data_IF_189906388906
#
_entry.id   IF_189906388906
#
_cell.length_a   1.000
_cell.length_b   1.000
_cell.length_c   1.000
_cell.angle_alpha   90.00
_cell.angle_beta   90.00
_cell.angle_gamma   90.00
#
_symmetry.space_group_name_H-M   'P 1'
#
loop_
_entity.id
_entity.type
_entity.pdbx_description
1 polymer ?
#
# COMPACT_ATOMS: atom_id res chain seq x y z
N UNK A 1 -23.65 7.55 4.75
CA UNK A 1 -22.05 6.91 4.59
C UNK A 1 -21.50 8.22 3.96
N UNK A 2 -20.65 9.09 4.96
CA UNK A 2 -19.85 9.83 4.18
C UNK A 2 -18.41 9.43 3.81
N UNK A 3 -18.66 8.50 2.09
CA UNK A 3 -17.03 8.55 1.67
C UNK A 3 -16.38 9.70 1.74
N UNK A 4 -15.45 9.58 2.46
CA UNK A 4 -14.46 10.87 2.45
C UNK A 4 -13.51 11.36 1.84
N UNK A 5 -13.56 10.08 0.69
CA UNK A 5 -12.53 10.41 -0.45
C UNK A 5 -12.31 8.95 -1.03
N UNK A 6 -12.93 8.98 -2.62
CA UNK A 6 -12.92 7.85 -3.56
C UNK A 6 -11.70 8.21 -4.00
N UNK A 7 -10.65 7.24 -4.01
CA UNK A 7 -9.30 6.62 -4.92
C UNK A 7 -9.42 6.64 -6.27
N UNK A 8 -9.22 7.56 -7.13
CA UNK A 8 -9.21 7.13 -8.49
C UNK A 8 -7.39 6.38 -8.97
N UNK A 9 -8.17 5.49 -8.56
CA UNK A 9 -6.81 3.85 -9.43
C UNK A 9 -7.40 2.81 -10.16
N UNK A 10 -8.21 3.94 -11.73
CA UNK A 10 -8.88 2.54 -13.20
C UNK A 10 -7.85 1.82 -13.04
N UNK A 11 -7.01 1.03 -11.91
CA UNK A 11 -6.23 -0.24 -11.93
C UNK A 11 -7.19 -1.21 -11.54
N UNK A 12 -7.71 -0.67 -10.55
CA UNK A 12 -8.34 -1.03 -9.43
C UNK A 12 -9.78 -1.73 -9.94
N UNK A 13 -10.36 -1.35 -11.48
CA UNK A 13 -11.47 -1.83 -11.79
C UNK A 13 -11.25 -2.91 -12.26
N UNK A 14 -12.57 -3.77 -12.65
CA UNK A 14 -12.59 -5.27 -13.18
C UNK A 14 -11.74 -5.50 -14.57
N UNK A 15 -11.84 -4.33 -15.56
CA UNK A 15 -11.49 -4.38 -16.81
C UNK A 15 -9.72 -4.23 -15.91
N UNK A 16 -9.20 -3.20 -15.60
CA UNK A 16 -7.48 -2.75 -15.19
C UNK A 16 -7.48 -4.36 -14.98
N UNK A 17 -7.85 -4.68 -13.59
CA UNK A 17 -7.48 -5.99 -12.86
C UNK A 17 -7.02 -7.44 -14.45
N UNK A 18 -8.13 -7.33 -14.72
CA UNK A 18 -8.40 -8.48 -16.09
C UNK A 18 -6.97 -8.07 -17.18
N UNK A 19 -6.87 -6.87 -17.32
CA UNK A 19 -6.03 -6.16 -18.87
C UNK A 19 -4.25 -6.56 -17.89
N UNK A 20 -4.16 -6.54 -16.72
CA UNK A 20 -2.94 -6.68 -15.74
C UNK A 20 -2.58 -8.42 -15.30
N UNK A 21 -3.31 -8.95 -15.81
CA UNK A 21 -3.82 -9.71 -15.03
C UNK A 21 -3.57 -9.99 -13.34
N UNK A 22 -4.11 -9.47 -12.91
CA UNK A 22 -4.04 -9.23 -11.48
C UNK A 22 -5.37 -9.70 -10.70
N UNK A 23 -5.31 -9.95 -9.11
CA UNK A 23 -6.39 -10.42 -8.21
C UNK A 23 -6.31 -9.02 -7.54
N UNK A 24 -7.49 -8.32 -7.31
CA UNK A 24 -7.62 -7.56 -6.08
C UNK A 24 -8.25 -8.03 -4.94
N UNK A 25 -8.24 -8.46 -3.44
CA UNK A 25 -8.35 -8.22 -2.65
C UNK A 25 -8.54 -6.75 -1.30
N UNK A 26 -9.63 -6.50 -0.91
CA UNK A 26 -9.54 -4.81 -0.03
C UNK A 26 -10.54 -4.76 0.79
N UNK A 27 -9.82 -4.49 2.02
CA UNK A 27 -10.55 -4.52 3.53
C UNK A 27 -10.32 -3.40 3.52
N UNK A 28 -12.11 -2.62 4.36
CA UNK A 28 -11.59 -1.31 5.25
C UNK A 28 -10.87 -1.44 6.35
N UNK A 29 -10.94 -0.37 7.03
CA UNK A 29 -9.78 -0.33 8.19
C UNK A 29 -10.62 -0.27 9.62
N UNK A 30 -10.23 -0.73 10.33
CA UNK A 30 -10.75 -0.79 12.30
C UNK A 30 -11.08 0.76 12.32
N UNK A 31 -12.18 1.04 13.74
CA UNK A 31 -12.51 2.15 13.68
C UNK A 31 -11.69 2.99 14.47
N UNK A 32 -10.31 3.27 14.94
CA UNK A 32 -9.66 3.92 15.39
C UNK A 32 -8.77 4.63 14.22
N UNK A 33 -8.47 3.41 13.29
CA UNK A 33 -7.31 4.22 12.20
C UNK A 33 -8.52 4.88 10.67
N UNK A 34 -9.54 4.81 10.96
CA UNK A 34 -10.56 5.55 10.19
C UNK A 34 -10.24 7.15 10.02
N UNK A 35 -9.94 7.49 8.47
CA UNK A 35 -9.39 9.26 8.16
C UNK A 35 -8.24 9.17 7.75
N UNK A 36 -7.65 7.47 8.30
CA UNK A 36 -5.95 8.16 8.61
C UNK A 36 -5.78 6.97 7.41
N UNK A 37 -5.67 5.72 7.80
CA UNK A 37 -5.49 4.70 6.86
C UNK A 37 -7.11 4.72 5.86
N UNK A 38 -6.78 4.49 4.68
CA UNK A 38 -8.05 4.40 3.35
C UNK A 38 -8.49 2.95 3.55
N UNK A 39 -7.17 2.01 3.30
CA UNK A 39 -7.96 1.02 3.04
C UNK A 39 -6.22 -0.09 3.34
N UNK A 40 -6.65 -1.42 3.07
CA UNK A 40 -5.73 -2.46 3.26
C UNK A 40 -5.92 -3.21 1.82
N UNK A 41 -5.09 -3.51 0.64
CA UNK A 41 -5.02 -4.00 -0.51
C UNK A 41 -4.14 -5.13 -0.68
N UNK A 42 -4.53 -6.26 -1.25
CA UNK A 42 -3.87 -7.40 -1.42
C UNK A 42 -3.83 -7.76 -3.06
N UNK A 43 -2.50 -7.55 -4.02
CA UNK A 43 -2.71 -7.52 -5.42
C UNK A 43 -2.17 -8.90 -5.71
N UNK A 44 -2.83 -10.17 -6.12
CA UNK A 44 -2.19 -11.26 -6.66
C UNK A 44 -1.70 -11.50 -7.88
N UNK A 45 -1.07 -12.17 -8.44
CA UNK A 45 -0.63 -12.46 -9.73
C UNK A 45 0.21 -13.71 -10.10
N UNK A 46 -0.17 -14.45 -11.26
CA UNK A 46 0.82 -15.87 -11.56
C UNK A 46 1.68 -15.37 -12.55
N UNK A 47 2.19 -13.93 -12.82
CA UNK A 47 3.27 -13.85 -14.00
C UNK A 47 3.95 -12.56 -13.76
N UNK A 48 5.38 -12.06 -13.67
CA UNK A 48 5.35 -10.81 -13.92
C UNK A 48 4.46 -10.05 -14.59
N UNK A 49 4.79 -8.56 -14.03
CA UNK A 49 3.57 -7.82 -14.58
C UNK A 49 3.36 -6.80 -14.02
N UNK A 50 3.48 -4.96 -14.52
CA UNK A 50 3.39 -3.98 -14.14
C UNK A 50 2.25 -3.54 -13.54
N UNK A 51 2.03 -3.06 -12.25
CA UNK A 51 1.39 -2.16 -11.28
C UNK A 51 1.37 -1.01 -11.50
N UNK A 52 0.12 -0.74 -12.20
CA UNK A 52 0.46 1.25 -12.61
C UNK A 52 0.06 2.10 -11.39
N UNK A 53 0.60 2.69 -10.95
CA UNK A 53 0.55 3.77 -9.82
C UNK A 53 -0.26 4.91 -10.15
N UNK A 54 -1.42 5.37 -10.27
CA UNK A 54 -2.24 6.86 -10.73
C UNK A 54 -1.87 7.49 -9.82
N UNK A 55 -1.49 9.00 -10.06
CA UNK A 55 -1.74 9.98 -9.01
C UNK A 55 -3.29 10.06 -8.63
N UNK A 56 -3.57 10.09 -7.33
CA UNK A 56 -4.42 10.18 -6.74
C UNK A 56 -4.84 11.08 -5.26
N UNK A 57 -3.25 11.02 -5.35
CA UNK A 57 -3.09 12.40 -3.83
C UNK A 57 -2.89 11.19 -2.67
N UNK A 58 -3.21 9.71 -2.71
CA UNK A 58 -2.55 9.10 -1.41
C UNK A 58 -1.12 8.69 -1.45
N UNK A 59 -0.96 8.19 -0.45
CA UNK A 59 0.05 7.24 -0.41
C UNK A 59 0.08 6.41 -0.10
N UNK A 60 0.95 5.47 -0.02
CA UNK A 60 1.11 3.95 0.11
C UNK A 60 2.16 3.16 0.67
N UNK A 61 1.99 2.19 1.50
CA UNK A 61 3.43 1.55 1.49
C UNK A 61 2.99 0.24 0.99
N UNK A 62 4.02 -0.31 -0.05
CA UNK A 62 4.17 -1.38 -0.86
C UNK A 62 5.00 -2.83 -0.29
N UNK A 63 4.37 -3.41 0.30
CA UNK A 63 5.06 -4.69 0.81
C UNK A 63 4.84 -5.95 0.40
N UNK A 64 6.01 -6.63 -0.02
CA UNK A 64 6.42 -7.48 -0.95
C UNK A 64 7.11 -8.79 -0.25
N UNK A 65 6.89 -9.97 -0.10
CA UNK A 65 7.80 -10.73 0.59
C UNK A 65 9.24 -10.77 0.79
N UNK A 66 10.26 -9.38 -0.14
CA UNK A 66 11.52 -9.47 0.00
C UNK A 66 11.63 -8.24 0.72
N UNK A 67 10.33 -7.26 0.94
CA UNK A 67 10.97 -5.94 1.85
C UNK A 67 9.67 -4.75 1.28
N UNK A 68 9.51 -3.68 1.70
CA UNK A 68 8.70 -2.70 1.89
C UNK A 68 9.19 -1.41 1.05
N UNK A 69 8.30 -1.07 0.20
CA UNK A 69 8.65 0.33 -0.39
C UNK A 69 7.50 1.32 0.20
N UNK A 70 7.87 2.59 -0.05
CA UNK A 70 7.19 3.67 0.09
C UNK A 70 6.98 4.44 -0.87
N UNK A 71 6.01 4.21 -1.46
CA UNK A 71 5.19 5.79 -2.83
C UNK A 71 4.94 6.83 -2.17
N UNK A 72 5.78 8.03 -2.52
CA UNK A 72 5.24 9.45 -2.10
C UNK A 72 4.14 9.59 -3.18
N UNK A 73 3.82 10.66 -2.91
CA UNK A 73 2.55 11.32 -3.76
C UNK A 73 3.33 11.43 -5.18
N UNK A 74 2.65 11.04 -6.27
CA UNK A 74 2.61 10.81 -7.91
C UNK A 74 2.09 11.92 -8.70
N UNK A 75 2.98 12.94 -9.18
CA UNK A 75 2.30 13.72 -10.17
C UNK A 75 1.86 12.95 -11.48
N UNK A 76 2.51 11.75 -11.93
CA UNK A 76 2.18 11.04 -12.83
C UNK A 76 2.69 9.35 -12.49
N UNK A 77 1.57 9.19 -13.66
CA UNK A 77 1.25 7.54 -13.74
C UNK A 77 2.96 6.92 -13.44
N UNK A 78 3.44 6.43 -12.91
CA UNK A 78 4.25 4.93 -12.93
C UNK A 78 3.69 3.54 -12.14
N UNK A 79 5.11 2.72 -13.09
CA UNK A 79 4.63 1.61 -12.79
C UNK A 79 5.82 0.56 -11.70
N UNK A 80 5.10 0.36 -10.45
CA UNK A 80 5.86 -0.50 -10.22
C UNK A 80 5.91 -1.92 -10.49
N UNK A 81 7.14 -2.41 -10.88
CA UNK A 81 7.59 -4.05 -11.50
C UNK A 81 7.47 -5.13 -10.49
N UNK A 82 6.16 -5.82 -10.63
CA UNK A 82 5.80 -6.86 -9.83
C UNK A 82 6.91 -8.09 -10.81
N UNK A 83 7.86 -8.47 -10.32
CA UNK A 83 8.95 -9.19 -10.74
C UNK A 83 8.99 -10.83 -11.43
N UNK A 84 7.56 -11.27 -10.21
CA UNK A 84 7.45 -12.73 -9.50
C UNK A 84 5.89 -12.96 -9.20
N UNK A 85 5.60 -13.69 -9.84
CA UNK A 85 4.08 -14.56 -9.26
C UNK A 85 3.81 -14.62 -7.68
N UNK A 86 2.97 -14.00 -7.19
CA UNK A 86 2.68 -14.36 -5.40
C UNK A 86 1.89 -13.10 -5.24
N UNK A 87 1.62 -12.93 -4.01
CA UNK A 87 0.32 -11.75 -3.29
C UNK A 87 1.55 -10.76 -2.77
N UNK A 88 1.21 -9.44 -3.18
CA UNK A 88 1.42 -8.59 -2.87
C UNK A 88 0.80 -7.36 -1.92
N UNK A 89 1.11 -6.88 -0.60
CA UNK A 89 0.42 -6.13 0.02
C UNK A 89 0.44 -4.74 0.18
N UNK A 90 -0.29 -4.35 0.56
CA UNK A 90 -0.46 -2.16 0.22
C UNK A 90 -1.35 -1.93 1.79
N UNK A 91 -0.95 -0.82 2.22
CA UNK A 91 -0.94 -0.09 2.94
C UNK A 91 -1.59 1.18 2.37
N UNK A 92 -2.75 1.30 1.88
CA UNK A 92 -3.10 2.93 1.84
C UNK A 92 -3.63 3.92 2.85
N UNK A 93 -3.10 5.18 2.41
CA UNK A 93 -3.27 6.28 3.54
C UNK A 93 -4.17 7.16 2.63
N UNK A 94 -4.64 7.67 3.57
CA UNK A 94 -5.66 9.29 3.13
C UNK A 94 -4.66 10.48 2.54
N UNK A 95 -4.73 11.19 1.68
CA UNK A 95 -3.62 12.31 1.62
C UNK A 95 -3.08 13.02 2.48
N UNK A 96 -1.99 13.04 2.54
CA UNK A 96 -1.58 14.06 3.62
C UNK A 96 -1.43 13.65 4.92
N UNK A 97 -2.02 12.32 4.73
CA UNK A 97 -1.90 11.54 6.74
C UNK A 97 -0.69 10.90 6.90
N UNK A 98 -0.46 10.63 5.67
CA UNK A 98 1.36 9.65 6.72
C UNK A 98 2.42 10.28 7.82
N UNK A 99 2.34 11.78 7.58
CA UNK A 99 3.49 12.74 8.22
C UNK A 99 2.83 12.97 9.67
N UNK A 100 1.81 12.32 10.21
CA UNK A 100 1.08 11.93 11.55
C UNK A 100 1.74 10.99 12.17
N UNK A 101 1.84 10.20 11.35
CA UNK A 101 2.56 8.50 12.15
C UNK A 101 3.62 8.70 12.37
N UNK A 102 4.67 9.61 11.33
CA UNK A 102 5.99 9.53 11.29
C UNK A 102 6.77 11.03 11.17
N UNK A 103 7.54 11.12 11.80
CA UNK A 103 8.22 12.65 11.48
C UNK A 103 9.08 12.50 10.68
N UNK A 104 8.56 12.32 9.07
CA UNK A 104 9.27 12.65 7.49
C UNK A 104 8.77 13.78 6.92
N UNK A 105 9.27 14.28 6.03
CA UNK A 105 9.60 15.11 4.97
C UNK A 105 9.03 14.61 3.92
N UNK A 106 7.51 14.45 3.20
CA UNK A 106 7.45 13.72 2.76
C UNK A 106 7.49 14.34 1.01
N UNK A 107 7.81 15.77 0.88
CA UNK A 107 8.09 16.47 -0.06
C UNK A 107 9.33 15.53 -0.63
N UNK A 108 10.20 15.14 -0.29
CA UNK A 108 11.65 14.71 -0.35
C UNK A 108 11.16 13.21 -1.03
N UNK A 109 10.21 12.44 -1.05
CA UNK A 109 9.69 11.39 -1.95
C UNK A 109 8.96 11.63 -2.91
N UNK A 110 8.44 13.01 -3.21
CA UNK A 110 7.65 12.97 -4.56
C UNK A 110 8.13 12.65 -5.54
N UNK A 111 6.78 12.09 -6.19
CA UNK A 111 7.65 11.09 -7.53
C UNK A 111 8.46 9.98 -7.19
N UNK A 112 8.61 9.71 -6.08
CA UNK A 112 9.45 8.43 -5.83
C UNK A 112 9.20 7.20 -4.88
N UNK A 113 9.79 6.03 -5.04
CA UNK A 113 9.50 4.88 -4.52
C UNK A 113 10.68 4.92 -3.35
N UNK A 114 10.52 4.86 -2.40
CA UNK A 114 12.05 4.94 -1.31
C UNK A 114 11.77 3.19 -1.17
N UNK A 115 12.88 2.94 -0.18
CA UNK A 115 13.16 1.88 0.67
C UNK A 115 12.64 1.78 2.23
N UNK A 116 12.26 1.32 2.80
CA UNK A 116 12.46 1.19 4.82
C UNK A 116 12.99 1.85 5.32
N UNK A 117 14.15 2.15 4.60
CA UNK A 117 15.37 3.01 5.35
C UNK A 117 14.69 4.86 5.15
N UNK A 118 13.52 4.92 4.60
CA UNK A 118 12.75 6.33 4.67
C UNK A 118 12.33 5.85 5.73
N UNK A 119 11.80 5.58 6.25
CA UNK A 119 10.26 5.13 7.50
C UNK A 119 11.34 4.72 8.55
N UNK A 120 11.88 5.57 10.16
CA UNK A 120 12.58 5.32 10.81
C UNK A 120 11.63 5.33 11.96
N UNK A 121 10.93 4.29 11.66
CA UNK A 121 9.86 3.96 13.06
C UNK A 121 10.04 2.20 13.20
N UNK A 122 9.96 2.05 14.89
CA UNK A 122 9.95 0.79 14.77
C UNK A 122 9.49 -0.19 14.30
N UNK A 123 9.94 -1.65 13.73
CA UNK A 123 9.15 -2.49 13.37
C UNK A 123 8.92 -2.34 11.83
N UNK A 124 9.28 -1.30 11.22
CA UNK A 124 8.95 -1.28 9.77
C UNK A 124 9.69 -2.08 8.81
N UNK A 125 11.13 -1.97 9.25
CA UNK A 125 11.74 -2.83 8.24
C UNK A 125 11.79 -4.08 8.48
N UNK A 126 10.98 -4.55 9.58
CA UNK A 126 10.60 -6.32 9.73
C UNK A 126 9.18 -6.57 9.39
N UNK A 127 8.46 -5.57 9.09
CA UNK A 127 6.92 -5.84 8.70
C UNK A 127 6.63 -6.52 7.55
N UNK A 128 7.45 -6.42 6.76
CA UNK A 128 7.44 -7.73 5.29
C UNK A 128 7.60 -9.30 6.39
N UNK A 129 8.36 -9.39 6.72
CA UNK A 129 8.29 -10.74 7.65
C UNK A 129 7.09 -10.83 8.09
N UNK A 130 6.81 -9.96 9.43
CA UNK A 130 6.02 -10.13 9.88
C UNK A 130 4.57 -10.32 9.01
N UNK A 131 4.34 -9.82 8.51
CA UNK A 131 2.62 -10.53 7.86
C UNK A 131 2.76 -11.75 6.62
N UNK A 132 3.89 -11.49 5.93
CA UNK A 132 4.19 -13.01 5.36
C UNK A 132 4.42 -14.02 6.00
N UNK A 133 3.99 -14.20 7.31
CA UNK A 133 4.27 -15.65 7.99
C UNK A 133 2.37 -16.00 7.95
N UNK A 134 2.18 -14.71 7.54
CA UNK A 134 0.15 -15.38 7.36
C UNK A 134 0.20 -15.49 6.15
N UNK A 135 -1.02 -16.46 5.61
CA UNK A 135 -1.40 -17.00 4.45
C UNK A 135 -2.49 -16.06 4.18
N UNK A 136 -3.73 -15.65 5.27
CA UNK A 136 -4.78 -14.63 4.49
C UNK A 136 -4.53 -14.09 4.62
N UNK A 137 -5.16 -13.01 3.83
CA UNK A 137 -5.33 -10.93 3.26
C UNK A 137 -5.98 -10.79 5.02
N UNK A 138 -6.55 -11.04 5.48
CA UNK A 138 -7.45 -10.30 6.60
C UNK A 138 -6.03 -10.52 8.04
N UNK A 139 -5.46 -11.72 7.83
CA UNK A 139 -4.38 -11.72 8.95
C UNK A 139 -3.40 -11.00 8.98
N UNK A 140 -3.00 -10.45 7.26
CA UNK A 140 -2.27 -9.70 7.31
C UNK A 140 -2.58 -8.30 7.45
N UNK A 141 -3.76 -7.45 7.34
CA UNK A 141 -4.61 -6.63 7.76
C UNK A 141 -4.07 -6.32 8.93
N UNK A 142 -4.63 -7.01 9.61
CA UNK A 142 -4.60 -7.07 11.30
C UNK A 142 -2.82 -6.96 11.75
N UNK A 143 -2.17 -7.39 11.23
CA UNK A 143 -0.74 -7.27 11.96
C UNK A 143 -0.54 -5.50 11.34
N UNK A 144 -0.85 -5.16 10.34
CA UNK A 144 -0.82 -4.19 9.99
C UNK A 144 -1.24 -2.72 10.76
N UNK A 145 -2.37 -3.33 11.32
CA UNK A 145 -3.33 -2.76 12.25
C UNK A 145 -2.79 -2.34 13.50
N UNK A 146 -2.80 -3.69 13.62
CA UNK A 146 -1.38 -3.71 15.00
C UNK A 146 -0.25 -2.79 15.35
N UNK A 147 0.06 -3.09 14.15
CA UNK A 147 1.88 -1.87 14.10
C UNK A 147 1.56 -0.97 13.83
N UNK A 148 0.47 -0.20 13.56
CA UNK A 148 0.15 1.54 13.26
C UNK A 148 -0.52 1.92 14.34
N UNK A 149 -0.66 0.84 15.48
CA UNK A 149 -1.59 1.09 16.85
C UNK A 149 -0.15 1.47 17.81
N UNK A 150 0.97 1.09 17.71
CA UNK A 150 2.40 1.46 18.60
C UNK A 150 2.40 2.68 18.60
#
# INVERSE_FOLDING_TARGET
MNELYRSFQPILTEAGLKRFGLILEYSPVCKVLRGIVHSYLQISTTKPTPYPVIPDGTQAIYIAPHGSKIGGAQSRARDIQILQPGNYFGIRFYPGVLRYFFDINLFEITDQFVDEKFLPCCGFGELHNNIYQYHSFHERARVCEQWLLQ
#
